data_IF_392773094002
#
_entry.id   IF_392773094002
#
_cell.length_a   1.000
_cell.length_b   1.000
_cell.length_c   1.000
_cell.angle_alpha   90.00
_cell.angle_beta   90.00
_cell.angle_gamma   90.00
#
_symmetry.space_group_name_H-M   'P 1'
#
loop_
_entity.id
_entity.type
_entity.pdbx_description
1 polymer ?
#
# COMPACT_ATOMS: atom_id res chain seq x y z
N UNK A 1 19.13 -41.20 -0.40
CA UNK A 1 17.85 -40.73 -1.15
C UNK A 1 17.28 -39.48 -0.72
N UNK A 2 17.71 -38.82 -1.32
CA UNK A 2 17.68 -37.10 -1.28
C UNK A 2 16.16 -36.35 -2.22
N UNK A 3 14.74 -36.23 -1.04
CA UNK A 3 14.14 -35.90 -1.63
C UNK A 3 14.48 -33.83 -2.04
N UNK A 4 14.53 -33.32 -2.62
CA UNK A 4 14.45 -32.10 -3.61
C UNK A 4 13.10 -31.58 -3.23
N UNK A 5 12.60 -30.65 -2.45
CA UNK A 5 11.18 -29.98 -2.86
C UNK A 5 11.38 -28.81 -3.93
N UNK A 6 10.90 -28.97 -4.61
CA UNK A 6 10.35 -28.11 -5.63
C UNK A 6 9.08 -27.59 -5.93
N UNK A 7 9.14 -25.99 -4.95
CA UNK A 7 8.00 -24.88 -5.70
C UNK A 7 8.57 -24.09 -4.72
N UNK A 8 9.25 -23.09 -5.66
CA UNK A 8 9.08 -22.06 -5.16
C UNK A 8 8.94 -20.88 -6.95
N UNK A 9 7.62 -20.61 -6.42
CA UNK A 9 7.09 -20.11 -7.83
C UNK A 9 7.42 -18.46 -7.92
N UNK A 10 8.54 -17.93 -8.57
CA UNK A 10 9.09 -16.85 -8.72
C UNK A 10 7.72 -15.96 -9.14
N UNK A 11 7.49 -14.58 -8.33
CA UNK A 11 6.94 -13.54 -9.12
C UNK A 11 7.01 -13.37 -10.76
N UNK A 12 6.31 -13.71 -11.65
CA UNK A 12 6.35 -13.47 -13.02
C UNK A 12 6.05 -11.97 -13.07
N UNK A 13 7.73 -11.41 -13.93
CA UNK A 13 7.58 -10.03 -14.08
C UNK A 13 6.40 -9.57 -15.00
N UNK A 14 5.64 -8.12 -14.52
CA UNK A 14 4.85 -7.99 -16.25
C UNK A 14 5.44 -7.01 -17.68
N UNK A 15 4.80 -7.59 -18.49
CA UNK A 15 5.05 -7.67 -19.78
C UNK A 15 5.25 -6.05 -20.32
N UNK A 16 5.78 -5.08 -21.20
CA UNK A 16 5.43 -3.65 -21.24
C UNK A 16 4.34 -3.92 -22.42
N UNK A 17 3.48 -2.93 -21.76
CA UNK A 17 2.13 -2.47 -22.95
C UNK A 17 2.20 -0.87 -23.51
N UNK A 18 2.46 -0.33 -23.87
CA UNK A 18 2.56 0.76 -24.87
C UNK A 18 1.20 1.62 -24.24
N UNK A 19 1.82 3.06 -24.08
CA UNK A 19 1.11 3.64 -23.48
C UNK A 19 0.71 5.08 -24.34
N UNK A 20 -0.39 4.79 -25.50
CA UNK A 20 -0.70 5.86 -26.57
C UNK A 20 -1.30 7.65 -25.93
N UNK A 21 -0.51 8.66 -25.96
CA UNK A 21 -0.38 9.77 -25.60
C UNK A 21 -2.10 10.55 -26.61
N UNK A 22 -3.01 10.79 -25.64
CA UNK A 22 -4.08 11.89 -25.62
C UNK A 22 -4.20 12.96 -25.25
N UNK A 23 -4.06 14.11 -25.13
CA UNK A 23 -4.33 15.50 -24.48
C UNK A 23 -5.50 15.36 -23.94
N UNK A 24 -5.13 16.12 -22.32
CA UNK A 24 -5.83 16.69 -21.48
C UNK A 24 -6.12 18.26 -21.80
N UNK A 25 -7.44 18.39 -22.22
CA UNK A 25 -7.68 20.13 -21.91
C UNK A 25 -8.34 20.51 -20.94
N UNK A 26 -7.29 21.61 -20.20
CA UNK A 26 -7.73 22.67 -19.09
C UNK A 26 -8.97 23.15 -19.01
N UNK A 27 -10.12 22.51 -18.15
CA UNK A 27 -11.12 24.03 -17.72
C UNK A 27 -10.98 24.50 -16.47
N UNK A 28 -11.39 25.66 -16.20
CA UNK A 28 -10.72 26.57 -15.09
C UNK A 28 -12.42 26.06 -14.45
N UNK A 29 -12.67 26.81 -13.24
CA UNK A 29 -13.46 26.89 -12.52
C UNK A 29 -14.47 27.85 -12.10
N UNK A 30 -15.83 28.23 -12.23
CA UNK A 30 -16.38 29.29 -11.56
C UNK A 30 -16.74 28.73 -10.16
N UNK A 31 -17.46 30.30 -9.30
CA UNK A 31 -17.20 30.73 -7.82
C UNK A 31 -18.66 30.43 -7.62
N UNK A 32 -19.10 30.03 -6.26
CA UNK A 32 -19.90 30.20 -4.83
C UNK A 32 -21.51 31.13 -5.48
N UNK A 33 -22.42 30.98 -4.87
CA UNK A 33 -23.68 31.72 -4.46
C UNK A 33 -24.00 31.52 -3.40
N UNK A 34 -24.54 31.46 -2.94
CA UNK A 34 -25.14 31.28 -0.63
C UNK A 34 -26.35 30.55 -0.64
N UNK A 35 -26.42 29.93 0.59
CA UNK A 35 -27.60 29.70 1.53
C UNK A 35 -28.97 30.08 1.08
N UNK A 36 -29.90 28.67 1.82
CA UNK A 36 -31.23 28.92 1.84
C UNK A 36 -31.22 27.82 3.10
N UNK A 37 -31.64 28.30 4.74
CA UNK A 37 -32.07 27.10 5.38
C UNK A 37 -33.93 26.62 5.65
N UNK A 38 -33.72 25.67 5.96
CA UNK A 38 -35.17 25.27 6.60
C UNK A 38 -35.22 23.77 7.39
N UNK A 39 -36.36 24.21 8.07
CA UNK A 39 -36.26 23.78 9.57
C UNK A 39 -36.81 22.41 9.71
N UNK A 40 -36.62 21.69 10.26
CA UNK A 40 -36.88 20.67 11.17
C UNK A 40 -38.35 20.45 11.13
N UNK A 41 -38.23 19.01 11.48
CA UNK A 41 -39.79 18.27 11.95
C UNK A 41 -39.02 16.91 12.17
N UNK A 42 -39.14 16.66 13.72
CA UNK A 42 -39.02 15.41 13.79
C UNK A 42 -40.67 14.65 14.38
N UNK A 43 -40.50 13.44 13.97
CA UNK A 43 -41.32 12.66 14.57
C UNK A 43 -40.83 10.98 14.25
N UNK A 44 -41.50 10.52 15.92
CA UNK A 44 -40.70 9.56 16.76
C UNK A 44 -41.89 8.40 16.26
N UNK A 45 -40.79 7.17 15.69
CA UNK A 45 -41.65 5.58 15.88
C UNK A 45 -43.03 4.83 16.04
N UNK A 46 -42.90 3.61 15.46
CA UNK A 46 -42.39 2.60 16.30
C UNK A 46 -42.16 1.18 15.76
N UNK A 47 -41.30 0.89 16.37
CA UNK A 47 -41.68 -0.64 16.49
C UNK A 47 -42.38 -2.07 15.68
N UNK A 48 -41.68 -2.46 15.18
CA UNK A 48 -42.32 -4.28 14.43
C UNK A 48 -41.22 -5.12 14.75
N UNK A 49 -40.96 -6.15 15.06
CA UNK A 49 -40.18 -7.33 15.11
C UNK A 49 -40.68 -8.32 14.26
N UNK A 50 -40.42 -8.77 13.61
CA UNK A 50 -40.27 -10.11 13.26
C UNK A 50 -39.05 -10.21 11.71
N UNK A 51 -38.27 -11.43 11.79
CA UNK A 51 -38.11 -12.46 12.09
C UNK A 51 -36.28 -13.05 12.27
N UNK A 52 -36.11 -14.00 12.93
CA UNK A 52 -34.51 -14.59 12.63
C UNK A 52 -35.32 -15.53 11.07
N UNK A 53 -33.52 -16.11 10.92
CA UNK A 53 -34.01 -16.77 9.88
C UNK A 53 -33.81 -16.23 8.15
N UNK A 54 -33.17 -15.43 8.05
CA UNK A 54 -31.87 -15.36 6.66
C UNK A 54 -30.47 -14.98 7.11
N UNK A 55 -29.40 -15.92 7.59
CA UNK A 55 -28.37 -15.65 7.63
C UNK A 55 -27.49 -15.35 6.47
N UNK A 56 -27.78 -14.13 6.02
CA UNK A 56 -26.76 -13.94 5.12
C UNK A 56 -25.66 -14.05 5.37
N UNK A 57 -24.91 -14.92 4.25
CA UNK A 57 -23.59 -14.96 4.16
C UNK A 57 -23.18 -13.53 4.38
N UNK A 58 -22.10 -13.16 6.15
CA UNK A 58 -21.77 -11.46 5.73
C UNK A 58 -20.60 -11.43 4.93
N UNK A 59 -20.88 -11.62 3.63
CA UNK A 59 -19.42 -11.26 2.86
C UNK A 59 -19.35 -9.67 3.31
N UNK A 60 -17.45 -10.27 4.30
CA UNK A 60 -17.07 -9.02 5.41
C UNK A 60 -17.05 -7.91 4.69
N UNK A 61 -17.80 -6.95 5.02
CA UNK A 61 -17.57 -5.67 4.25
C UNK A 61 -16.40 -5.04 4.30
N UNK A 62 -16.19 -4.62 3.00
CA UNK A 62 -14.72 -4.16 2.74
C UNK A 62 -14.53 -2.86 3.67
N UNK A 63 -13.46 -2.83 4.26
CA UNK A 63 -13.46 -2.16 5.24
C UNK A 63 -13.06 -0.11 3.97
N UNK A 64 -13.84 0.36 3.90
CA UNK A 64 -13.85 1.65 3.33
C UNK A 64 -14.81 2.32 3.21
N UNK A 65 -14.71 3.78 4.10
CA UNK A 65 -15.65 4.75 3.78
C UNK A 65 -16.05 5.41 2.57
N UNK A 66 -15.67 4.56 1.34
CA UNK A 66 -16.35 5.08 0.13
C UNK A 66 -16.45 3.82 -0.60
N UNK A 67 -17.82 3.57 -1.67
CA UNK A 67 -18.10 3.08 -2.40
C UNK A 67 -17.12 2.05 -3.01
N UNK A 68 -17.17 0.65 -2.73
CA UNK A 68 -16.27 -0.68 -3.69
C UNK A 68 -16.99 -0.77 -4.66
N UNK A 69 -16.88 -0.81 -6.06
CA UNK A 69 -17.57 -1.19 -6.76
C UNK A 69 -17.65 -2.94 -6.53
N UNK A 70 -18.15 -3.32 -7.92
CA UNK A 70 -18.32 -4.37 -8.06
C UNK A 70 -17.59 -5.24 -8.93
N UNK A 71 -16.86 -6.49 -8.32
CA UNK A 71 -15.28 -6.60 -9.31
C UNK A 71 -15.71 -6.98 -10.35
N UNK A 72 -17.23 -7.55 -10.73
CA UNK A 72 -17.75 -7.94 -11.83
C UNK A 72 -17.60 -6.52 -13.20
N UNK A 73 -17.93 -5.67 -12.69
CA UNK A 73 -18.12 -4.35 -13.39
C UNK A 73 -16.54 -4.01 -13.62
N UNK A 74 -15.91 -4.21 -12.92
CA UNK A 74 -14.35 -3.48 -13.32
C UNK A 74 -13.60 -4.03 -14.84
N UNK A 75 -12.72 -3.71 -14.80
CA UNK A 75 -12.22 -3.90 -16.26
C UNK A 75 -11.19 -5.41 -16.43
N UNK A 76 -11.18 -5.83 -17.03
CA UNK A 76 -10.10 -7.36 -17.26
C UNK A 76 -9.06 -7.12 -16.52
N UNK A 77 -8.14 -6.26 -16.70
CA UNK A 77 -6.98 -6.33 -16.31
C UNK A 77 -7.27 -5.86 -14.51
N UNK A 78 -7.72 -5.21 -13.84
CA UNK A 78 -8.24 -4.99 -12.76
C UNK A 78 -8.75 -6.35 -12.04
N UNK A 79 -10.06 -7.07 -12.82
CA UNK A 79 -9.90 -8.40 -11.94
C UNK A 79 -9.31 -9.64 -12.02
N UNK A 80 -7.95 -9.81 -13.09
CA UNK A 80 -6.88 -9.92 -13.24
C UNK A 80 -5.88 -9.89 -12.10
N UNK A 81 -5.43 -8.90 -11.36
CA UNK A 81 -4.60 -8.10 -10.29
C UNK A 81 -5.42 -8.68 -8.92
N UNK A 82 -6.68 -9.07 -9.04
CA UNK A 82 -7.52 -9.35 -7.90
C UNK A 82 -7.64 -10.72 -7.58
N UNK A 83 -7.85 -11.35 -8.79
CA UNK A 83 -7.90 -13.15 -9.10
C UNK A 83 -6.07 -13.42 -8.61
N UNK A 84 -5.39 -12.41 -9.15
CA UNK A 84 -3.81 -12.76 -9.03
C UNK A 84 -3.60 -13.04 -7.07
N UNK A 85 -4.12 -11.81 -6.68
CA UNK A 85 -4.00 -11.83 -5.25
C UNK A 85 -4.96 -12.89 -4.38
N UNK A 86 -6.08 -13.17 -5.15
CA UNK A 86 -6.92 -14.69 -4.06
C UNK A 86 -6.00 -15.71 -4.39
N UNK A 87 -5.47 -16.11 -5.68
CA UNK A 87 -4.97 -17.07 -5.21
C UNK A 87 -3.59 -17.35 -4.17
N UNK A 88 -3.02 -15.86 -4.37
CA UNK A 88 -1.28 -15.77 -3.84
C UNK A 88 -1.93 -15.89 -2.30
N UNK A 89 -2.48 -14.82 -1.60
CA UNK A 89 -2.77 -15.10 -0.38
C UNK A 89 -4.14 -15.31 0.51
N UNK A 90 -5.34 -15.69 -0.80
CA UNK A 90 -6.62 -16.17 0.06
C UNK A 90 -7.64 -14.88 -0.16
N UNK A 91 -7.18 -13.83 -0.46
CA UNK A 91 -8.06 -13.02 -0.62
C UNK A 91 -7.15 -11.20 -1.44
N UNK A 92 -8.46 -10.61 -1.77
CA UNK A 92 -8.19 -9.59 -2.30
C UNK A 92 -8.04 -7.87 -1.29
N UNK A 93 -6.69 -7.15 -1.58
CA UNK A 93 -6.59 -6.61 -0.19
C UNK A 93 -7.73 -5.44 -0.34
N UNK A 94 -7.89 -4.25 0.47
CA UNK A 94 -8.62 -3.66 0.97
C UNK A 94 -8.30 -2.03 -0.14
N UNK A 95 -7.31 -1.97 -0.04
CA UNK A 95 -6.59 -0.85 -0.42
C UNK A 95 -6.89 -0.64 -2.42
N UNK A 96 -6.54 -2.27 -2.49
CA UNK A 96 -7.32 -2.27 -4.25
C UNK A 96 -8.55 -2.66 -4.44
N UNK A 97 -9.29 -2.75 -3.59
CA UNK A 97 -10.82 -2.86 -3.62
C UNK A 97 -11.40 -1.48 -3.80
N UNK A 98 -11.10 -0.75 -2.65
CA UNK A 98 -11.37 0.40 -2.74
C UNK A 98 -11.13 1.87 -3.69
N UNK A 99 -9.80 0.95 -3.84
CA UNK A 99 -9.41 1.97 -5.02
C UNK A 99 -9.91 1.94 -6.67
N UNK A 100 -10.07 0.73 -7.15
CA UNK A 100 -10.44 0.33 -8.04
C UNK A 100 -11.99 0.98 -8.34
N UNK A 101 -13.05 2.01 -7.35
CA UNK A 101 -13.41 2.90 -7.93
C UNK A 101 -12.87 3.72 -9.42
N UNK A 102 -11.70 3.81 -8.90
CA UNK A 102 -11.29 4.60 -10.21
C UNK A 102 -10.29 3.87 -10.90
N UNK A 103 -9.90 2.90 -11.51
CA UNK A 103 -9.47 1.66 -12.41
C UNK A 103 -8.50 1.76 -13.03
N UNK A 104 -8.44 3.19 -13.80
CA UNK A 104 -7.31 3.69 -14.77
C UNK A 104 -6.39 3.88 -13.43
N UNK A 105 -6.81 4.67 -12.59
CA UNK A 105 -5.79 5.41 -11.78
C UNK A 105 -5.09 3.83 -10.59
N UNK A 106 -5.81 2.90 -10.58
CA UNK A 106 -5.43 1.65 -9.85
C UNK A 106 -4.53 1.21 -10.70
N UNK A 107 -4.45 0.94 -12.11
CA UNK A 107 -3.35 0.44 -13.14
C UNK A 107 -2.00 0.81 -13.29
N UNK A 108 -2.39 2.58 -13.20
CA UNK A 108 -1.47 3.42 -12.81
C UNK A 108 -0.31 3.15 -11.82
N UNK A 109 -1.02 3.22 -10.80
CA UNK A 109 -0.79 2.93 -9.52
C UNK A 109 0.29 1.78 -9.03
N UNK A 110 -0.54 0.19 -9.53
CA UNK A 110 -0.26 -0.74 -9.39
C UNK A 110 1.29 -1.09 -10.40
N UNK A 111 1.42 -1.06 -11.40
CA UNK A 111 2.61 -0.76 -12.73
C UNK A 111 4.05 0.44 -12.02
N UNK A 112 3.35 1.43 -11.28
CA UNK A 112 4.66 2.19 -10.14
C UNK A 112 5.25 0.76 -9.53
N UNK A 113 4.09 0.92 -8.70
CA UNK A 113 4.42 -0.20 -7.52
C UNK A 113 5.16 -1.04 -7.54
N UNK A 114 4.81 -1.91 -9.03
CA UNK A 114 5.50 -3.68 -8.94
C UNK A 114 6.81 -2.92 -9.58
N UNK A 115 6.57 -1.93 -10.39
CA UNK A 115 8.42 -1.53 -10.93
C UNK A 115 8.74 -1.02 -9.55
N UNK A 116 8.58 -0.29 -8.76
CA UNK A 116 9.26 0.22 -7.48
C UNK A 116 9.99 -0.92 -6.90
N UNK A 117 8.94 -1.61 -6.13
CA UNK A 117 9.34 -3.03 -5.52
C UNK A 117 10.14 -4.04 -5.84
N UNK A 118 9.49 -5.11 -7.17
CA UNK A 118 10.19 -5.82 -8.04
C UNK A 118 10.84 -5.69 -9.46
N UNK A 119 10.96 -4.13 -9.39
CA UNK A 119 11.79 -4.16 -11.13
C UNK A 119 13.07 -3.93 -10.40
N UNK A 120 14.23 -3.81 -11.79
CA UNK A 120 15.50 -3.95 -11.70
C UNK A 120 15.82 -2.84 -10.77
N UNK A 121 16.86 -2.94 -10.28
CA UNK A 121 17.66 -1.66 -9.45
C UNK A 121 18.56 -2.40 -8.26
N UNK A 122 19.56 -1.42 -7.98
CA UNK A 122 20.61 -1.75 -6.48
C UNK A 122 20.13 -2.25 -4.97
N UNK A 123 18.63 -1.88 -4.94
CA UNK A 123 17.93 -2.27 -3.67
C UNK A 123 17.57 -3.56 -4.06
N UNK A 124 18.02 -4.32 -3.19
CA UNK A 124 17.22 -5.52 -2.41
C UNK A 124 16.22 -5.61 -2.28
N UNK A 125 14.77 -6.60 -2.50
CA UNK A 125 13.70 -6.64 -1.87
C UNK A 125 13.39 -6.49 -0.47
N UNK A 126 14.52 -6.92 0.38
CA UNK A 126 14.79 -6.61 1.68
C UNK A 126 14.73 -5.03 2.17
N UNK A 127 15.70 -4.12 1.52
CA UNK A 127 15.99 -3.12 1.61
C UNK A 127 14.44 -2.48 1.27
N UNK A 128 13.88 -2.77 0.14
CA UNK A 128 12.67 -1.88 -0.33
C UNK A 128 12.06 -1.91 0.41
N UNK A 129 11.58 -3.00 1.21
CA UNK A 129 10.66 -3.63 2.39
C UNK A 129 10.97 -2.77 3.84
N UNK A 130 11.83 -2.64 4.12
CA UNK A 130 12.45 -1.76 5.24
C UNK A 130 11.98 -0.64 4.69
N UNK A 131 11.99 0.33 3.67
CA UNK A 131 11.58 1.56 3.77
C UNK A 131 10.41 1.25 3.27
N UNK A 132 9.73 0.66 2.82
CA UNK A 132 8.24 0.59 3.24
C UNK A 132 7.51 0.55 4.63
N UNK A 133 7.93 0.08 5.71
CA UNK A 133 7.70 -0.43 6.97
C UNK A 133 7.69 0.83 7.51
N UNK A 134 9.17 1.74 7.69
CA UNK A 134 9.55 2.47 8.42
C UNK A 134 8.75 3.76 7.86
N UNK A 135 8.45 3.95 6.50
CA UNK A 135 7.28 5.17 6.00
C UNK A 135 6.64 4.77 6.46
N UNK A 136 5.68 3.47 6.33
CA UNK A 136 4.35 3.58 6.92
C UNK A 136 4.30 4.02 8.36
N UNK A 137 5.35 3.18 8.85
CA UNK A 137 5.40 3.37 11.10
C UNK A 137 5.30 4.65 11.02
N UNK A 138 6.13 5.16 10.42
CA UNK A 138 6.42 7.36 10.41
C UNK A 138 4.74 8.12 10.16
N UNK A 139 3.95 7.65 9.57
CA UNK A 139 2.93 8.26 9.14
C UNK A 139 1.69 7.37 9.46
N UNK A 140 1.91 6.72 10.08
CA UNK A 140 1.09 5.83 11.56
C UNK A 140 -0.12 5.04 10.90
N UNK A 141 0.44 4.60 9.29
CA UNK A 141 -0.56 3.87 8.67
C UNK A 141 -0.19 2.46 9.07
N UNK A 142 -1.04 1.77 10.33
CA UNK A 142 -1.21 0.47 10.62
C UNK A 142 -1.60 -0.47 9.18
N UNK A 143 -2.54 -0.56 8.60
CA UNK A 143 -2.50 -1.25 7.18
C UNK A 143 -1.50 -1.83 6.90
N UNK A 144 -1.24 -0.53 6.21
CA UNK A 144 0.37 -0.61 5.27
C UNK A 144 1.80 -1.42 6.29
N UNK A 145 1.57 -0.78 7.55
CA UNK A 145 2.97 -1.73 8.55
C UNK A 145 2.39 -2.86 8.43
N UNK A 146 1.05 -3.42 8.58
CA UNK A 146 0.50 -5.34 8.93
C UNK A 146 0.70 -5.73 7.62
N UNK A 147 0.47 -5.32 6.40
CA UNK A 147 0.76 -5.37 5.01
C UNK A 147 2.27 -5.90 4.71
N UNK A 148 3.57 -5.22 4.44
CA UNK A 148 4.74 -4.64 4.39
C UNK A 148 5.15 -5.48 5.62
N UNK A 149 5.49 -5.83 6.85
CA UNK A 149 5.45 -6.84 7.87
C UNK A 149 5.44 -7.93 7.00
N UNK A 150 4.27 -8.86 6.66
CA UNK A 150 3.96 -10.13 6.23
C UNK A 150 4.99 -10.42 4.80
N UNK A 151 5.15 -9.15 3.88
CA UNK A 151 5.85 -9.24 2.76
C UNK A 151 7.49 -9.51 3.05
N UNK A 152 7.65 -8.23 4.10
CA UNK A 152 9.17 -8.70 4.71
C UNK A 152 9.29 -10.41 5.35
N UNK A 153 8.46 -10.45 6.21
CA UNK A 153 8.57 -11.96 6.58
C UNK A 153 8.71 -13.27 5.49
N UNK A 154 7.99 -12.86 4.60
CA UNK A 154 7.95 -13.57 3.44
C UNK A 154 9.73 -13.58 2.70
N UNK A 155 9.76 -12.22 2.75
CA UNK A 155 11.51 -11.98 1.65
C UNK A 155 12.48 -12.57 2.99
N UNK A 156 12.69 -12.28 4.15
CA UNK A 156 13.78 -12.45 4.47
C UNK A 156 13.63 -14.14 5.76
N UNK A 157 12.37 -14.74 5.54
CA UNK A 157 12.28 -15.86 6.08
C UNK A 157 13.00 -15.68 7.96
N UNK A 158 12.08 -14.27 8.71
CA UNK A 158 12.37 -13.94 9.74
C UNK A 158 10.95 -13.71 10.45
N UNK A 159 10.65 -14.03 10.94
CA UNK A 159 8.74 -13.69 11.76
C UNK A 159 8.87 -12.31 12.92
N UNK A 160 10.28 -12.21 13.15
CA UNK A 160 10.15 -11.26 14.42
C UNK A 160 10.99 -9.92 13.38
N UNK A 161 12.05 -9.80 12.69
CA UNK A 161 12.53 -8.57 12.44
C UNK A 161 11.46 -7.93 11.80
N UNK A 162 10.55 -7.91 11.03
CA UNK A 162 9.95 -6.85 10.62
C UNK A 162 8.71 -6.39 11.66
N UNK A 163 8.34 -6.96 12.50
CA UNK A 163 7.64 -6.36 13.69
C UNK A 163 8.38 -5.42 14.46
N UNK A 164 9.74 -5.67 14.89
CA UNK A 164 10.51 -5.04 16.04
C UNK A 164 11.35 -3.66 14.67
N UNK A 165 11.08 -3.65 13.50
CA UNK A 165 12.02 -3.11 12.96
C UNK A 165 10.61 -1.64 12.96
N UNK A 166 8.75 -1.98 12.72
CA UNK A 166 8.19 -1.24 12.65
C UNK A 166 8.06 -0.53 14.31
N UNK A 167 7.96 -1.17 15.02
CA UNK A 167 8.03 -1.08 16.51
C UNK A 167 9.29 0.17 16.96
N UNK A 168 10.23 0.28 16.99
CA UNK A 168 11.56 1.20 16.80
C UNK A 168 12.85 0.83 16.22
N UNK A 169 12.67 1.02 15.08
CA UNK A 169 13.84 0.76 14.22
C UNK A 169 15.71 1.27 15.08
N UNK A 170 15.48 2.11 16.18
CA UNK A 170 16.73 2.17 16.86
C UNK A 170 16.88 1.43 17.80
N UNK A 171 16.39 0.08 17.77
CA UNK A 171 16.67 -1.12 18.88
C UNK A 171 16.77 -2.18 17.67
N UNK A 172 16.86 -2.19 16.98
CA UNK A 172 17.37 -3.41 15.68
C UNK A 172 18.92 -3.18 15.57
N UNK A 173 19.06 -4.07 15.14
CA UNK A 173 20.49 -4.51 14.55
C UNK A 173 20.01 -4.03 12.77
N UNK A 174 20.65 -2.94 12.38
CA UNK A 174 20.38 -2.80 11.13
C UNK A 174 22.12 -2.44 10.54
N UNK A 175 22.67 -3.14 9.24
CA UNK A 175 23.76 -2.59 8.32
C UNK A 175 23.60 -0.98 8.15
N UNK A 176 24.97 -0.77 8.12
CA UNK A 176 25.22 1.33 7.83
C UNK A 176 24.07 1.60 6.39
N UNK A 177 24.30 0.45 5.47
CA UNK A 177 23.58 0.95 4.80
C UNK A 177 21.87 0.58 4.82
N UNK A 178 21.37 -0.17 5.34
CA UNK A 178 19.77 -0.18 5.65
C UNK A 178 19.88 0.93 6.86
N UNK A 179 20.44 1.23 7.93
CA UNK A 179 20.37 2.38 8.75
C UNK A 179 20.13 3.24 7.98
N UNK A 180 21.17 4.16 7.07
CA UNK A 180 21.26 5.04 5.90
C UNK A 180 19.92 5.18 5.01
N UNK A 181 19.03 4.28 4.93
CA UNK A 181 18.05 3.77 4.11
C UNK A 181 16.98 4.44 5.20
N UNK A 182 16.95 3.60 6.18
CA UNK A 182 15.46 4.02 7.36
C UNK A 182 15.81 5.59 7.65
N UNK A 183 16.89 5.88 8.09
CA UNK A 183 16.89 7.38 8.44
C UNK A 183 15.77 8.37 7.38
N UNK A 184 16.63 8.18 5.90
CA UNK A 184 16.07 8.51 4.48
C UNK A 184 14.93 8.77 4.96
N UNK A 185 14.11 7.24 4.51
CA UNK A 185 12.46 7.07 4.39
C UNK A 185 12.03 7.95 5.63
N UNK A 186 12.33 7.97 6.92
CA UNK A 186 11.84 8.93 8.02
C UNK A 186 11.86 10.25 7.91
N UNK A 187 12.65 10.50 7.39
CA UNK A 187 12.81 11.86 7.05
C UNK A 187 12.20 12.93 5.87
N UNK A 188 12.01 11.86 4.66
CA UNK A 188 10.99 11.95 3.29
C UNK A 188 9.66 12.18 4.28
N UNK A 189 9.49 11.44 5.09
CA UNK A 189 7.77 10.85 5.78
C UNK A 189 7.56 12.16 6.78
N UNK A 190 8.46 12.43 7.76
CA UNK A 190 7.72 13.51 8.72
C UNK A 190 8.82 14.60 8.60
N UNK A 191 10.17 14.81 7.97
CA UNK A 191 10.54 16.31 8.17
C UNK A 191 11.32 16.43 6.51
N UNK A 192 9.87 16.79 6.17
CA UNK A 192 10.37 16.87 4.43
C UNK A 192 10.77 18.68 4.61
N UNK A 193 10.31 19.51 5.08
CA UNK A 193 10.92 20.47 5.11
C UNK A 193 12.39 20.76 5.50
N UNK A 194 13.19 20.34 5.54
CA UNK A 194 14.34 19.83 6.34
C UNK A 194 15.62 19.55 5.64
N UNK A 195 14.62 18.86 4.47
CA UNK A 195 15.26 17.76 3.76
C UNK A 195 16.54 18.84 2.70
N UNK A 196 17.96 18.42 2.15
CA UNK A 196 18.90 19.02 1.77
C UNK A 196 19.74 17.82 1.08
N UNK A 197 20.29 18.45 0.48
CA UNK A 197 21.87 18.26 -0.18
C UNK A 197 22.58 16.63 0.60
N UNK A 198 22.79 17.67 1.73
CA UNK A 198 23.57 16.68 2.82
C UNK A 198 22.78 15.64 3.26
N UNK A 199 21.66 15.52 3.17
CA UNK A 199 21.20 14.67 3.58
C UNK A 199 21.38 12.89 2.61
N UNK A 200 21.64 13.06 1.38
CA UNK A 200 21.90 12.01 0.32
C UNK A 200 23.66 11.66 0.21
N UNK A 201 24.71 12.20 1.30
CA UNK A 201 25.86 12.14 1.29
C UNK A 201 26.11 10.33 2.36
N UNK A 202 25.10 10.58 3.40
CA UNK A 202 25.18 8.98 3.92
C UNK A 202 24.78 8.03 3.13
N UNK A 203 24.01 8.17 1.99
CA UNK A 203 23.56 7.10 1.30
C UNK A 203 24.37 6.76 0.21
N UNK A 204 25.40 7.85 0.03
CA UNK A 204 26.60 7.88 -1.08
C UNK A 204 28.01 7.31 -0.72
N UNK A 205 28.15 7.35 0.94
CA UNK A 205 28.77 6.93 1.93
C UNK A 205 28.80 5.33 1.77
N UNK A 206 27.33 4.97 2.12
CA UNK A 206 27.49 3.66 2.12
C UNK A 206 26.82 2.58 0.48
N UNK A 207 27.66 3.06 -0.45
CA UNK A 207 27.88 2.78 -1.51
C UNK A 207 26.87 2.64 -2.85
N UNK A 208 25.98 3.49 -2.14
CA UNK A 208 24.10 3.94 -3.18
C UNK A 208 24.93 4.73 -3.80
N UNK A 209 24.13 3.90 -5.66
CA UNK A 209 24.34 5.32 -6.43
C UNK A 209 23.23 6.25 -6.81
N UNK A 210 23.39 7.15 -7.63
CA UNK A 210 22.27 8.21 -7.68
C UNK A 210 20.90 8.01 -8.01
N UNK A 211 21.08 6.75 -8.68
CA UNK A 211 20.08 5.73 -9.37
C UNK A 211 19.37 5.16 -8.05
N UNK A 212 19.71 4.79 -7.31
CA UNK A 212 19.80 3.44 -5.78
C UNK A 212 19.00 5.01 -4.96
N UNK A 213 19.62 6.26 -4.65
CA UNK A 213 19.06 6.87 -3.73
C UNK A 213 17.73 7.33 -4.34
N UNK A 214 17.66 7.69 -5.88
CA UNK A 214 16.47 8.25 -6.21
C UNK A 214 15.72 6.78 -6.60
N UNK A 215 15.64 5.88 -5.91
CA UNK A 215 14.65 4.69 -5.91
C UNK A 215 14.22 4.76 -4.74
N UNK A 216 15.08 4.94 -3.64
CA UNK A 216 15.05 4.68 -2.39
C UNK A 216 13.71 5.94 -1.56
N UNK A 217 13.91 7.28 -2.61
CA UNK A 217 13.45 8.09 -2.47
C UNK A 217 11.85 8.03 -2.86
N UNK A 218 11.62 7.34 -3.94
CA UNK A 218 10.87 7.21 -5.13
C UNK A 218 9.70 6.14 -3.96
N UNK A 219 10.53 4.72 -3.65
CA UNK A 219 9.71 3.99 -2.36
C UNK A 219 9.43 4.89 -1.36
N UNK A 220 9.69 5.50 -0.58
CA UNK A 220 9.72 6.33 0.58
C UNK A 220 8.52 7.39 0.07
N UNK A 221 8.43 8.59 -1.04
CA UNK A 221 6.91 8.92 -1.19
C UNK A 221 6.13 7.97 -1.35
N UNK A 222 6.13 6.77 -2.84
CA UNK A 222 5.55 6.29 -3.29
C UNK A 222 4.42 5.43 -1.45
N UNK A 223 5.20 5.28 -0.68
CA UNK A 223 4.34 5.08 0.73
C UNK A 223 3.12 5.91 1.28
N UNK A 224 4.48 6.82 1.47
CA UNK A 224 4.20 7.99 1.90
C UNK A 224 2.59 8.26 1.31
N UNK A 225 2.24 8.43 -0.56
CA UNK A 225 0.80 8.29 -0.92
C UNK A 225 0.14 7.17 -0.42
N UNK A 226 0.46 5.91 -0.71
CA UNK A 226 -0.41 4.77 -0.46
C UNK A 226 -0.90 5.02 0.75
N UNK A 227 0.22 5.12 2.47
CA UNK A 227 -0.50 5.85 3.62
C UNK A 227 -1.54 6.79 3.43
N UNK A 228 -1.88 7.72 3.33
CA UNK A 228 -2.46 8.80 2.88
C UNK A 228 -4.11 8.30 2.52
N UNK A 229 -3.91 8.08 1.27
CA UNK A 229 -4.63 7.26 0.68
C UNK A 229 -5.46 6.10 1.51
N UNK A 230 -4.65 5.39 2.27
CA UNK A 230 -5.32 4.29 3.17
C UNK A 230 -5.84 4.90 4.04
N UNK A 231 -5.55 5.97 5.08
CA UNK A 231 -6.14 6.33 6.12
C UNK A 231 -7.18 7.55 5.53
N UNK A 232 -7.38 7.88 4.82
CA UNK A 232 -8.07 9.18 4.11
C UNK A 232 -9.49 8.30 3.79
N UNK A 233 -9.50 7.02 3.54
CA UNK A 233 -10.60 6.62 2.99
C UNK A 233 -10.76 5.04 3.68
N UNK A 234 -10.32 5.03 5.02
CA UNK A 234 -10.54 4.11 5.72
C UNK A 234 -10.24 2.30 5.17
N UNK A 235 -9.33 2.38 4.11
CA UNK A 235 -9.09 0.89 3.66
C UNK A 235 -8.33 -0.20 4.26
N UNK A 236 -9.09 -0.67 5.67
CA UNK A 236 -8.73 -1.40 6.56
C UNK A 236 -8.12 -2.90 6.21
N UNK A 237 -6.98 -3.19 6.51
CA UNK A 237 -6.91 -4.79 6.22
C UNK A 237 -7.80 -5.48 7.29
N UNK A 238 -7.68 -6.89 6.94
CA UNK A 238 -8.02 -7.43 7.92
C UNK A 238 -7.30 -8.46 9.42
N UNK A 239 -7.72 -9.38 10.30
CA UNK A 239 -6.46 -9.71 11.11
C UNK A 239 -6.28 -11.53 10.24
N UNK A 240 -6.15 -11.49 9.01
CA UNK A 240 -5.99 -12.59 8.02
C UNK A 240 -4.64 -11.89 7.69
N UNK A 241 -3.95 -11.06 7.30
CA UNK A 241 -2.83 -10.04 7.22
C UNK A 241 -1.48 -10.78 8.41
N UNK A 242 -2.16 -10.32 9.60
CA UNK A 242 -1.18 -11.02 10.81
C UNK A 242 -0.69 -12.32 11.17
N UNK A 243 -1.65 -13.27 9.84
CA UNK A 243 -0.99 -14.43 10.08
C UNK A 243 -0.11 -15.14 8.98
N UNK A 244 -0.10 -14.08 8.12
CA UNK A 244 0.58 -14.61 7.19
C UNK A 244 2.40 -14.60 7.31
N UNK A 245 3.25 -16.01 6.86
CA UNK A 245 4.24 -15.80 7.26
C UNK A 245 4.96 -15.71 8.33
N UNK A 246 4.32 -16.32 9.80
CA UNK A 246 4.52 -15.97 10.84
C UNK A 246 4.91 -17.61 11.01
#
# INVERSE_FOLDING_TARGET
>A
MSKKNKNSKILDKPTKAAIKKEKVAVVDSPTQAATKQEKVTVVDNPTQATTEQEKTKETAKTASWLKVPDESTLPPEVQAIFKQQQDSIGFVHPFFQGYALNPNHLLLWNNYYQTLMYGEGELSLKEREIIAIVSSAANHCESCVTTHKAHLREAIKDPIFPDRLALNPDHVELTQRERSLVDFAIKINQNTSDLSAQDLEPLRQVGLSDEAILLAGEIAAQFSLSNKLTKAFGWKVGSEYDRLYR
#
